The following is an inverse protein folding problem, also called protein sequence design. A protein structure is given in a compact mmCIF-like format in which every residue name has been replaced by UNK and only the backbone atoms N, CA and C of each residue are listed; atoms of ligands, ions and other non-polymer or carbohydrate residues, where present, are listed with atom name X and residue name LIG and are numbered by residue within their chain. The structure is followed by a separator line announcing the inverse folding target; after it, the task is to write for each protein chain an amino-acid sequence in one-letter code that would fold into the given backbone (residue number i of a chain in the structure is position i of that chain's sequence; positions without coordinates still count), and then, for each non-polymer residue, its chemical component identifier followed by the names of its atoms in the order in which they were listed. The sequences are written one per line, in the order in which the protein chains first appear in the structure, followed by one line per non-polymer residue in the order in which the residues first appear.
data_IF_278541464068
#
_entry.id   IF_278541464068
#
_cell.length_a   1.000
_cell.length_b   1.000
_cell.length_c   1.000
_cell.angle_alpha   90.00
_cell.angle_beta   90.00
_cell.angle_gamma   90.00
#
_symmetry.space_group_name_H-M   'P 1'
#
loop_
_entity.id
_entity.type
_entity.pdbx_description
1 polymer ?
#
# COMPACT_ATOMS: atom_id res chain seq x y z
N UNK A 1 9.22 12.70 27.06
CA UNK A 1 9.55 13.34 25.97
C UNK A 1 10.80 13.28 25.07
N UNK A 2 11.30 12.78 23.96
CA UNK A 2 12.53 13.20 23.36
C UNK A 2 12.76 14.36 22.41
N UNK A 3 13.37 14.81 22.36
CA UNK A 3 13.73 16.03 20.78
C UNK A 3 13.57 15.74 19.71
N UNK A 4 12.60 15.99 18.67
CA UNK A 4 12.99 15.44 17.92
C UNK A 4 14.17 15.25 16.52
N UNK A 5 14.45 15.22 15.76
CA UNK A 5 15.84 14.71 14.93
C UNK A 5 16.55 16.08 14.88
N UNK A 6 16.07 17.17 14.49
CA UNK A 6 16.32 18.45 13.90
C UNK A 6 16.74 19.46 15.39
N UNK A 7 15.60 19.42 16.28
CA UNK A 7 15.60 20.04 17.61
C UNK A 7 16.96 19.52 18.04
N UNK A 8 17.16 18.07 17.86
CA UNK A 8 18.70 17.45 19.12
C UNK A 8 19.78 18.07 18.05
N UNK A 9 19.66 18.05 16.95
CA UNK A 9 21.08 18.52 15.82
C UNK A 9 21.06 19.93 16.49
N UNK A 10 19.95 20.83 16.29
CA UNK A 10 20.11 22.35 16.25
C UNK A 10 21.13 22.63 18.20
N UNK A 11 20.33 21.70 18.67
CA UNK A 11 20.78 21.78 20.69
C UNK A 11 22.04 21.43 20.66
N UNK A 12 23.07 20.46 19.99
CA UNK A 12 24.23 20.60 20.33
C UNK A 12 24.91 20.80 19.14
N UNK A 13 24.35 21.42 18.29
CA UNK A 13 25.15 22.78 17.30
C UNK A 13 25.88 22.88 18.23
N UNK A 14 27.59 23.52 17.59
CA UNK A 14 28.34 24.30 18.50
C UNK A 14 28.76 23.75 19.64
N UNK A 15 28.40 22.77 20.55
CA UNK A 15 28.37 22.33 22.07
C UNK A 15 29.89 21.71 21.67
N UNK A 16 31.02 21.86 22.33
CA UNK A 16 31.91 21.53 22.60
C UNK A 16 32.39 19.55 21.96
N UNK A 17 31.04 19.02 23.59
CA UNK A 17 31.07 17.33 23.16
C UNK A 17 30.89 17.11 21.68
N UNK A 18 30.49 17.57 20.81
CA UNK A 18 29.62 17.12 19.19
C UNK A 18 30.91 17.83 18.25
N UNK A 19 32.10 18.55 18.15
CA UNK A 19 32.72 19.30 17.78
C UNK A 19 33.81 18.35 17.21
N UNK A 20 34.14 17.69 17.74
CA UNK A 20 35.22 16.32 17.42
C UNK A 20 34.53 15.46 16.53
N UNK A 21 33.23 15.34 16.22
CA UNK A 21 32.62 14.13 15.67
C UNK A 21 31.98 14.81 14.60
N UNK A 22 32.22 16.15 13.96
CA UNK A 22 31.35 16.30 12.82
C UNK A 22 30.21 16.15 12.54
N UNK A 23 29.37 17.09 13.94
CA UNK A 23 27.75 16.93 14.03
C UNK A 23 27.24 17.05 13.03
N UNK A 24 26.17 16.36 12.50
CA UNK A 24 25.01 16.39 11.28
C UNK A 24 23.87 15.85 12.06
N UNK A 25 22.66 16.08 11.50
CA UNK A 25 21.25 15.69 11.76
C UNK A 25 21.53 14.29 11.40
N UNK A 26 21.79 13.19 10.50
CA UNK A 26 21.79 11.99 10.64
C UNK A 26 22.74 10.82 11.58
N UNK A 27 23.89 11.81 12.22
CA UNK A 27 24.46 11.21 13.51
C UNK A 27 23.09 11.41 14.75
N UNK A 28 22.76 12.86 14.91
CA UNK A 28 21.64 12.78 15.40
C UNK A 28 20.29 12.23 15.73
N UNK A 29 19.98 11.96 14.18
CA UNK A 29 19.25 10.34 14.12
C UNK A 29 19.43 9.16 14.95
N UNK A 30 21.01 8.52 14.43
CA UNK A 30 21.55 7.61 14.49
C UNK A 30 21.38 7.24 15.90
N UNK A 31 21.59 8.29 17.19
CA UNK A 31 22.19 8.91 18.43
C UNK A 31 20.61 8.27 18.77
N UNK A 32 19.66 9.26 18.26
CA UNK A 32 18.57 8.88 18.87
C UNK A 32 17.35 7.48 18.45
N UNK A 33 17.87 6.82 17.72
CA UNK A 33 17.74 5.45 17.24
C UNK A 33 18.32 3.93 18.47
N UNK A 34 19.46 4.93 18.52
CA UNK A 34 20.24 4.06 19.41
C UNK A 34 19.69 3.87 20.86
N UNK A 35 19.54 5.19 21.75
CA UNK A 35 18.99 5.32 22.34
C UNK A 35 17.22 4.12 22.82
N UNK A 36 16.71 4.85 21.47
CA UNK A 36 15.83 4.09 21.45
C UNK A 36 15.81 2.57 21.51
N UNK A 37 16.35 2.23 20.70
CA UNK A 37 16.47 1.01 20.51
C UNK A 37 17.12 0.17 22.04
N UNK A 38 18.05 1.10 22.15
CA UNK A 38 18.30 0.51 23.91
C UNK A 38 17.46 0.47 24.67
N UNK A 39 16.23 1.23 24.73
CA UNK A 39 15.38 1.64 25.73
C UNK A 39 14.78 0.83 25.66
N UNK A 40 13.95 0.30 24.86
CA UNK A 40 13.45 -1.09 24.54
C UNK A 40 13.73 -2.75 24.32
N UNK A 41 15.31 -2.29 24.74
CA UNK A 41 15.56 -4.18 24.98
C UNK A 41 15.30 -3.76 25.98
N UNK A 42 15.71 -3.06 26.97
CA UNK A 42 15.89 -3.02 28.35
C UNK A 42 14.46 -3.37 29.10
N UNK A 43 13.46 -2.82 28.47
CA UNK A 43 12.49 -2.68 28.76
C UNK A 43 11.57 -4.46 28.89
N UNK A 44 12.05 -4.90 27.69
CA UNK A 44 12.14 -6.17 27.44
C UNK A 44 12.48 -7.18 28.16
N UNK A 45 13.82 -6.81 28.61
CA UNK A 45 14.54 -7.48 29.36
C UNK A 45 13.79 -7.47 31.04
N UNK A 46 13.69 -6.42 31.21
CA UNK A 46 12.69 -5.87 32.31
C UNK A 46 11.99 -7.14 32.41
N UNK A 47 10.47 -7.15 31.26
CA UNK A 47 9.80 -7.94 31.54
C UNK A 47 9.80 -9.80 31.19
N UNK A 48 11.20 -9.90 30.94
CA UNK A 48 11.22 -11.60 30.76
C UNK A 48 11.86 -11.75 31.89
N UNK A 49 12.43 -11.03 32.91
CA UNK A 49 13.24 -11.47 34.12
C UNK A 49 11.94 -11.35 35.03
N UNK A 50 10.93 -10.41 35.05
CA UNK A 50 9.47 -10.52 36.31
C UNK A 50 8.58 -11.37 35.28
N UNK A 51 9.03 -12.90 35.04
CA UNK A 51 7.99 -13.55 35.22
C UNK A 51 6.83 -14.27 35.66
N UNK A 52 6.75 -13.15 36.84
CA UNK A 52 5.50 -13.57 37.55
C UNK A 52 4.92 -11.78 37.92
N UNK A 53 4.96 -11.06 37.35
CA UNK A 53 3.77 -10.46 37.62
C UNK A 53 3.15 -9.90 36.08
N UNK A 54 1.75 -10.12 36.48
CA UNK A 54 0.76 -10.28 35.56
C UNK A 54 0.60 -9.27 34.88
N UNK A 55 1.42 -8.21 34.60
CA UNK A 55 1.54 -7.21 33.90
C UNK A 55 2.10 -7.10 32.73
N UNK A 56 1.83 -7.05 31.60
CA UNK A 56 3.00 -6.92 30.40
C UNK A 56 2.92 -5.62 30.12
N UNK A 57 4.33 -5.17 29.75
CA UNK A 57 5.13 -3.96 29.57
C UNK A 57 4.87 -4.19 27.91
N UNK A 58 5.06 -2.87 26.85
CA UNK A 58 5.10 -3.05 25.62
C UNK A 58 5.67 -1.81 25.21
N UNK A 59 6.56 -1.45 24.76
CA UNK A 59 7.45 -0.21 24.19
C UNK A 59 7.00 -0.05 23.01
N UNK A 60 6.84 1.31 22.62
CA UNK A 60 6.79 1.67 20.92
C UNK A 60 7.67 2.71 20.78
N UNK A 61 8.60 2.58 19.33
CA UNK A 61 9.39 3.25 18.72
C UNK A 61 9.28 3.61 17.58
N UNK A 62 8.97 5.07 16.99
CA UNK A 62 8.70 4.84 15.74
C UNK A 62 10.06 4.77 14.50
N UNK A 63 11.12 4.79 15.56
CA UNK A 63 12.55 3.85 14.46
C UNK A 63 12.16 2.53 14.52
N UNK A 64 11.72 1.71 15.41
CA UNK A 64 11.10 0.35 15.07
C UNK A 64 9.89 0.33 14.31
N UNK A 65 9.24 1.00 14.03
CA UNK A 65 8.00 0.67 13.27
C UNK A 65 8.71 1.38 11.88
N UNK A 66 9.41 2.42 11.84
CA UNK A 66 9.89 2.59 10.34
C UNK A 66 10.66 1.51 9.80
N UNK A 67 11.76 0.90 10.93
CA UNK A 67 12.23 -0.52 10.41
C UNK A 67 11.59 -1.48 10.22
N UNK A 68 10.24 -1.51 10.78
CA UNK A 68 9.65 -2.94 10.42
C UNK A 68 9.56 -2.52 8.89
N UNK A 69 8.40 -1.34 8.75
CA UNK A 69 7.91 -0.90 7.52
C UNK A 69 9.09 -1.59 6.71
N UNK A 70 9.95 -0.73 6.74
CA UNK A 70 11.19 -1.29 5.81
C UNK A 70 11.47 -2.55 5.67
N UNK A 71 11.82 -3.66 6.61
CA UNK A 71 11.50 -4.84 6.42
C UNK A 71 10.43 -5.73 5.54
N UNK A 72 9.55 -4.70 5.83
CA UNK A 72 8.49 -5.53 4.98
C UNK A 72 7.82 -5.06 3.90
N UNK A 73 8.90 -4.27 3.83
CA UNK A 73 9.22 -3.49 1.74
C UNK A 73 10.00 -4.41 1.28
N UNK A 74 10.92 -4.83 1.37
CA UNK A 74 12.25 -5.99 0.87
C UNK A 74 11.31 -7.32 0.16
N UNK A 75 11.73 -7.10 -0.59
CA UNK A 75 10.93 -8.45 -1.52
C UNK A 75 11.69 -9.70 -0.58
N UNK A 76 10.89 -10.67 -0.48
CA UNK A 76 11.17 -12.17 -0.48
C UNK A 76 11.15 -12.91 -1.68
N UNK A 77 12.29 -13.00 -2.07
CA UNK A 77 12.86 -13.69 -3.74
C UNK A 77 12.67 -15.01 -3.33
N UNK A 78 12.45 -15.85 -2.45
CA UNK A 78 12.02 -16.75 -2.08
C UNK A 78 10.69 -16.82 -2.84
N UNK A 79 9.59 -16.43 -1.53
CA UNK A 79 8.07 -16.40 -1.79
C UNK A 79 8.12 -16.36 -3.84
N UNK A 80 8.59 -15.34 -3.90
CA UNK A 80 8.38 -14.82 -5.84
C UNK A 80 8.87 -15.93 -6.51
N UNK A 81 9.97 -16.73 -6.37
CA UNK A 81 10.86 -17.79 -7.13
C UNK A 81 9.54 -19.09 -6.51
N UNK A 82 8.54 -19.19 -5.72
CA UNK A 82 7.67 -20.31 -5.41
C UNK A 82 6.55 -20.23 -5.95
N UNK A 83 5.90 -18.81 -6.03
CA UNK A 83 4.93 -18.62 -6.55
C UNK A 83 4.94 -18.77 -8.18
N UNK A 84 6.43 -18.44 -8.96
CA UNK A 84 6.40 -18.43 -9.85
C UNK A 84 6.53 -20.11 -10.17
N UNK A 85 7.69 -20.24 -10.00
CA UNK A 85 7.49 -22.25 -10.10
C UNK A 85 6.24 -23.12 -9.88
N UNK A 86 5.19 -23.28 -9.19
CA UNK A 86 3.96 -23.21 -8.55
C UNK A 86 3.36 -22.88 -10.30
N UNK A 87 3.28 -21.86 -10.88
CA UNK A 87 2.55 -21.40 -12.04
C UNK A 87 2.93 -21.83 -13.17
N UNK A 88 4.33 -21.95 -12.87
CA UNK A 88 4.74 -22.40 -14.59
C UNK A 88 4.56 -24.51 -14.21
N UNK A 89 4.70 -25.02 -13.15
CA UNK A 89 4.11 -26.28 -12.75
C UNK A 89 3.18 -26.37 -13.36
N UNK A 90 2.03 -25.54 -12.54
CA UNK A 90 0.64 -25.77 -13.29
C UNK A 90 0.68 -25.00 -14.81
N UNK A 91 1.11 -24.67 -15.16
CA UNK A 91 1.01 -24.16 -16.63
C UNK A 91 1.31 -25.89 -17.42
N UNK A 92 2.55 -26.12 -16.76
CA UNK A 92 3.50 -27.39 -17.56
C UNK A 92 2.19 -28.60 -17.75
N UNK A 93 1.45 -29.00 -15.85
CA UNK A 93 0.81 -29.87 -16.13
C UNK A 93 -1.24 -29.27 -17.01
N UNK A 94 -0.96 -28.45 -16.82
CA UNK A 94 -2.68 -28.53 -17.18
C UNK A 94 -2.17 -28.34 -18.64
N UNK A 95 -1.59 -28.50 -19.25
CA UNK A 95 -1.71 -27.78 -21.05
C UNK A 95 -0.42 -28.42 -21.50
N UNK A 96 0.74 -27.76 -21.04
CA UNK A 96 2.32 -28.55 -21.72
C UNK A 96 3.74 -27.52 -21.86
N UNK A 97 4.55 -28.09 -21.81
CA UNK A 97 5.72 -27.39 -21.03
C UNK A 97 5.56 -25.99 -21.62
N UNK A 98 5.44 -25.66 -22.82
CA UNK A 98 5.14 -24.38 -23.43
C UNK A 98 4.62 -23.20 -22.31
N UNK A 99 3.65 -23.76 -21.33
CA UNK A 99 2.91 -23.03 -20.72
C UNK A 99 3.66 -22.74 -19.79
N UNK A 100 4.68 -23.05 -19.25
CA UNK A 100 5.60 -23.39 -18.18
C UNK A 100 6.98 -22.37 -18.52
N UNK A 101 7.16 -22.38 -19.88
CA UNK A 101 8.24 -21.08 -20.47
C UNK A 101 7.21 -20.23 -20.92
N UNK A 102 5.71 -19.72 -21.02
CA UNK A 102 5.27 -18.80 -21.25
C UNK A 102 5.04 -18.10 -19.99
N UNK A 103 5.06 -18.57 -18.90
CA UNK A 103 5.07 -18.28 -17.50
C UNK A 103 6.28 -17.33 -17.32
N UNK A 104 7.50 -17.71 -17.70
CA UNK A 104 8.79 -17.28 -17.74
C UNK A 104 8.80 -15.92 -18.36
N UNK A 105 8.11 -16.25 -19.61
CA UNK A 105 8.27 -14.56 -20.09
C UNK A 105 7.07 -13.73 -20.04
N UNK A 106 6.25 -13.92 -18.97
CA UNK A 106 5.54 -13.31 -18.30
C UNK A 106 6.18 -12.73 -17.21
N UNK A 107 7.08 -13.76 -16.41
CA UNK A 107 7.95 -12.82 -15.40
C UNK A 107 8.95 -11.84 -16.19
N UNK A 108 9.73 -12.06 -16.99
CA UNK A 108 10.32 -11.02 -17.36
C UNK A 108 9.89 -10.35 -18.17
N UNK A 109 8.62 -10.20 -18.94
CA UNK A 109 7.82 -8.83 -19.00
C UNK A 109 7.75 -8.51 -18.07
N UNK A 110 7.25 -8.70 -16.85
CA UNK A 110 6.94 -7.77 -15.54
C UNK A 110 8.13 -6.96 -14.76
N UNK A 111 9.15 -7.65 -15.15
CA UNK A 111 10.53 -7.23 -14.63
C UNK A 111 10.96 -6.39 -15.81
N UNK A 112 10.73 -6.01 -17.11
CA UNK A 112 11.00 -5.34 -18.00
C UNK A 112 9.91 -4.03 -18.10
N UNK A 113 8.81 -3.91 -17.54
CA UNK A 113 7.94 -3.01 -17.57
C UNK A 113 8.43 -2.40 -16.26
N UNK A 114 8.44 -2.83 -14.77
CA UNK A 114 8.94 -2.25 -14.01
C UNK A 114 10.40 -1.60 -13.89
N UNK A 115 10.86 -1.83 -14.59
CA UNK A 115 12.41 -1.47 -14.85
C UNK A 115 11.96 -0.12 -15.59
N UNK A 116 11.31 -0.02 -16.58
CA UNK A 116 10.47 1.45 -17.41
C UNK A 116 9.77 1.99 -16.27
N UNK A 117 8.65 1.44 -15.58
CA UNK A 117 7.97 2.21 -14.67
C UNK A 117 9.27 3.29 -13.34
N UNK A 118 10.67 2.51 -13.25
CA UNK A 118 11.40 2.95 -12.62
C UNK A 118 12.03 4.15 -13.35
N UNK A 119 12.10 3.85 -14.80
CA UNK A 119 12.63 5.03 -15.36
C UNK A 119 12.06 6.49 -15.56
N UNK A 120 10.68 6.09 -15.63
CA UNK A 120 9.87 7.06 -15.35
C UNK A 120 10.04 8.01 -13.99
N UNK A 121 10.62 7.37 -13.03
CA UNK A 121 10.26 7.95 -11.95
C UNK A 121 9.46 7.61 -11.11
N UNK A 122 8.70 6.53 -11.60
CA UNK A 122 7.51 6.00 -10.76
C UNK A 122 7.84 5.59 -9.03
N UNK A 123 7.81 5.86 -8.20
CA UNK A 123 8.39 5.15 -6.86
C UNK A 123 8.02 3.62 -7.02
N UNK A 124 8.78 2.40 -6.40
CA UNK A 124 8.50 1.43 -6.10
C UNK A 124 8.25 1.29 -4.78
N UNK A 125 6.95 1.05 -4.10
CA UNK A 125 6.24 0.64 -2.90
C UNK A 125 5.91 -0.89 -2.19
N UNK A 126 5.44 -0.92 -1.46
CA UNK A 126 5.46 -2.09 -0.70
C UNK A 126 4.40 -3.01 -1.76
N UNK A 127 2.96 -2.76 -2.44
CA UNK A 127 2.02 -3.20 -3.13
C UNK A 127 3.12 -3.45 -4.16
N UNK A 128 3.71 -2.82 -4.91
CA UNK A 128 4.55 -2.77 -5.99
C UNK A 128 5.42 -4.39 -5.99
N UNK A 129 6.08 -4.10 -4.85
CA UNK A 129 6.80 -5.25 -4.55
C UNK A 129 6.37 -6.71 -4.13
N UNK A 130 4.97 -6.74 -3.92
CA UNK A 130 4.64 -7.91 -2.99
C UNK A 130 3.51 -8.50 -3.87
N UNK A 131 2.46 -7.98 -4.36
CA UNK A 131 1.33 -7.67 -4.53
C UNK A 131 1.34 -7.86 -6.47
N UNK A 132 1.75 -6.67 -6.85
CA UNK A 132 1.95 -6.61 -8.33
C UNK A 132 2.13 -7.74 -9.37
N UNK A 133 3.43 -8.35 -9.53
CA UNK A 133 3.89 -9.28 -10.10
C UNK A 133 2.80 -10.55 -10.14
N UNK A 134 2.35 -11.00 -8.91
CA UNK A 134 1.44 -12.09 -9.21
C UNK A 134 -0.17 -11.57 -9.42
N UNK A 135 -0.62 -10.64 -9.17
CA UNK A 135 -1.82 -10.01 -9.90
C UNK A 135 -1.55 -9.86 -11.28
N UNK A 136 -0.46 -9.45 -12.08
CA UNK A 136 -0.75 -9.34 -13.09
C UNK A 136 -0.28 -10.20 -13.95
N UNK A 137 0.76 -11.24 -13.59
CA UNK A 137 1.17 -12.59 -14.42
C UNK A 137 -0.28 -13.55 -14.28
N UNK A 138 -0.81 -13.60 -13.08
CA UNK A 138 -2.68 -13.99 -13.09
C UNK A 138 -3.14 -13.45 -14.45
N UNK A 139 -3.52 -12.08 -14.14
CA UNK A 139 -4.21 -11.59 -15.19
C UNK A 139 -4.10 -12.56 -16.77
N UNK A 140 -2.62 -11.80 -16.94
CA UNK A 140 -2.31 -11.90 -18.17
C UNK A 140 -2.25 -13.91 -18.62
N UNK A 141 -2.18 -14.58 -17.62
CA UNK A 141 -1.90 -16.31 -18.10
C UNK A 141 -3.08 -16.48 -18.79
N UNK A 142 -4.50 -16.11 -18.49
CA UNK A 142 -5.71 -16.55 -19.09
C UNK A 142 -5.91 -16.09 -20.42
N UNK A 143 -4.77 -14.98 -20.77
CA UNK A 143 -4.66 -14.52 -22.28
C UNK A 143 -3.70 -15.87 -22.97
N UNK A 144 -2.61 -16.30 -22.41
CA UNK A 144 -1.73 -16.96 -22.53
C UNK A 144 -2.25 -18.66 -22.80
N UNK A 145 -3.33 -19.24 -21.80
CA UNK A 145 -3.85 -20.24 -22.10
C UNK A 145 -4.89 -19.76 -23.05
N UNK A 146 -5.32 -19.04 -23.59
CA UNK A 146 -6.65 -18.57 -24.68
C UNK A 146 -5.82 -19.19 -26.38
N UNK A 147 -4.47 -18.47 -26.29
CA UNK A 147 -3.70 -18.86 -27.51
C UNK A 147 -2.91 -20.29 -27.14
N UNK A 148 -2.69 -21.08 -26.52
CA UNK A 148 -2.17 -22.44 -26.15
C UNK A 148 -3.03 -23.63 -26.51
N UNK A 149 -4.89 -23.07 -26.02
CA UNK A 149 -6.08 -23.76 -26.24
C UNK A 149 -6.33 -24.10 -27.96
N UNK A 150 -6.14 -22.82 -28.06
CA UNK A 150 -5.93 -22.46 -29.63
C UNK A 150 -5.35 -22.89 -30.53
N UNK A 151 -4.21 -22.96 -30.22
CA UNK A 151 -3.01 -23.91 -30.62
C UNK A 151 -3.09 -25.50 -30.85
N UNK A 152 -3.78 -25.73 -29.57
CA UNK A 152 -4.24 -27.74 -29.42
C UNK A 152 -5.01 -27.82 -29.99
N UNK A 153 -5.68 -26.92 -31.47
CA UNK A 153 -6.51 -27.07 -32.73
C UNK A 153 -5.65 -27.61 -33.56
N UNK A 154 -4.65 -27.65 -33.57
CA UNK A 154 -3.43 -27.66 -35.10
C UNK A 154 -3.55 -26.59 -35.90
N UNK A 155 -3.99 -25.65 -35.54
CA UNK A 155 -3.97 -23.79 -36.15
C UNK A 155 -1.82 -24.10 -36.60
N UNK A 156 -2.03 -22.61 -37.92
CA UNK A 156 -0.99 -22.09 -37.80
C UNK A 156 -0.83 -21.05 -36.27
N UNK A 157 0.13 -20.79 -36.44
CA UNK A 157 0.32 -19.92 -35.36
C UNK A 157 -0.01 -18.16 -35.86
N UNK A 158 0.05 -18.27 -37.20
CA UNK A 158 -0.57 -16.68 -37.86
C UNK A 158 -2.01 -16.85 -37.68
N UNK A 159 -2.61 -18.00 -38.10
CA UNK A 159 -3.96 -18.17 -38.07
C UNK A 159 -4.73 -18.28 -36.20
N UNK A 160 -3.59 -18.66 -34.96
CA UNK A 160 -3.91 -18.71 -33.52
C UNK A 160 -3.79 -17.09 -33.46
N UNK A 161 -2.78 -16.42 -34.09
CA UNK A 161 -2.41 -15.16 -33.47
C UNK A 161 -4.15 -14.25 -34.25
N UNK A 162 -4.79 -14.48 -35.91
CA UNK A 162 -5.70 -13.90 -36.46
C UNK A 162 -6.86 -13.49 -35.47
N UNK A 163 -6.95 -15.19 -35.15
CA UNK A 163 -8.28 -15.33 -33.99
C UNK A 163 -8.08 -14.45 -32.51
N UNK A 164 -7.18 -15.10 -31.93
CA UNK A 164 -6.87 -14.46 -30.36
C UNK A 164 -6.39 -12.99 -30.66
N UNK A 165 -5.78 -12.58 -31.57
CA UNK A 165 -4.96 -11.02 -31.21
C UNK A 165 -5.92 -10.11 -30.93
N UNK A 166 -6.99 -10.27 -31.57
CA UNK A 166 -8.29 -9.09 -30.88
C UNK A 166 -8.91 -8.99 -29.99
N UNK A 167 -8.79 -10.22 -29.29
CA UNK A 167 -9.21 -10.35 -27.89
C UNK A 167 -8.39 -10.07 -27.05
N UNK A 168 -7.35 -10.31 -27.41
CA UNK A 168 -5.86 -9.89 -26.29
C UNK A 168 -5.32 -8.44 -26.32
N UNK A 169 -5.28 -7.56 -27.04
CA UNK A 169 -5.94 -5.99 -27.48
C UNK A 169 -6.29 -5.77 -26.88
N UNK A 170 -7.59 -6.35 -27.10
CA UNK A 170 -8.61 -5.51 -26.45
C UNK A 170 -8.73 -5.62 -25.19
N UNK A 171 -8.36 -7.16 -24.35
CA UNK A 171 -8.50 -7.30 -23.01
C UNK A 171 -7.30 -6.29 -22.26
N UNK A 172 -6.19 -5.77 -22.71
CA UNK A 172 -5.43 -5.28 -22.36
C UNK A 172 -5.66 -3.71 -22.19
N UNK A 173 -6.23 -3.13 -23.71
CA UNK A 173 -6.38 -2.09 -23.41
C UNK A 173 -7.92 -1.67 -22.53
N UNK A 174 -8.43 -2.29 -22.19
CA UNK A 174 -9.66 -2.25 -21.46
C UNK A 174 -9.37 -2.34 -19.62
N UNK A 175 -8.45 -3.26 -19.74
CA UNK A 175 -7.51 -3.70 -18.17
C UNK A 175 -6.63 -2.14 -17.43
N UNK A 176 -5.78 -1.89 -19.11
CA UNK A 176 -5.06 -0.67 -18.89
C UNK A 176 -5.94 0.63 -18.91
N UNK A 177 -6.78 0.95 -19.46
CA UNK A 177 -7.90 2.52 -18.87
C UNK A 177 -8.47 1.90 -17.84
N UNK A 178 -9.10 1.01 -17.08
CA UNK A 178 -9.46 0.54 -15.33
C UNK A 178 -8.01 0.90 -14.86
N UNK A 179 -6.91 0.65 -14.84
CA UNK A 179 -5.95 0.91 -13.79
C UNK A 179 -5.61 2.13 -13.99
N UNK A 180 -5.54 3.05 -15.35
CA UNK A 180 -5.76 3.97 -15.51
C UNK A 180 -6.87 5.16 -14.94
N UNK A 181 -8.24 4.87 -14.59
CA UNK A 181 -8.96 5.50 -14.21
C UNK A 181 -9.04 5.09 -12.91
N UNK A 182 -8.69 4.13 -12.25
CA UNK A 182 -8.11 3.45 -10.44
C UNK A 182 -7.11 4.97 -10.41
N UNK A 183 -6.09 5.48 -11.19
CA UNK A 183 -5.50 6.00 -10.81
C UNK A 183 -5.58 7.65 -10.57
N UNK A 184 -7.03 7.74 -10.29
CA UNK A 184 -7.47 8.97 -10.19
C UNK A 184 -7.51 9.51 -8.57
N UNK A 185 -7.35 8.29 -7.80
CA UNK A 185 -7.56 8.01 -6.08
C UNK A 185 -6.12 8.99 -5.85
N UNK A 186 -6.85 9.28 -4.77
CA UNK A 186 -6.10 10.76 -4.09
C UNK A 186 -5.00 9.93 -3.01
N UNK A 187 -5.23 9.12 -2.75
CA UNK A 187 -3.98 8.59 -1.91
C UNK A 187 -2.64 7.84 -2.90
N UNK A 188 -1.61 8.83 -3.14
CA UNK A 188 -0.39 8.46 -3.63
C UNK A 188 -0.18 6.86 -4.19
N UNK A 189 0.38 6.55 -2.65
CA UNK A 189 0.49 4.79 -2.80
C UNK A 189 -0.10 4.08 -3.60
N UNK A 190 -1.35 4.56 -3.76
CA UNK A 190 -2.42 3.10 -4.41
C UNK A 190 -2.79 4.17 -6.01
N UNK A 191 -2.33 5.46 -6.35
CA UNK A 191 -1.83 5.98 -7.47
C UNK A 191 -0.86 5.29 -8.35
N UNK A 192 0.48 5.39 -7.37
CA UNK A 192 1.85 4.46 -8.21
C UNK A 192 1.59 3.13 -8.40
N UNK A 193 0.79 2.30 -7.94
CA UNK A 193 0.30 1.27 -8.10
C UNK A 193 -0.39 0.89 -9.18
N UNK A 194 -1.80 1.95 -9.24
CA UNK A 194 -2.38 1.60 -10.47
C UNK A 194 -1.86 2.25 -11.84
N UNK A 195 -0.68 3.16 -11.90
CA UNK A 195 0.17 3.43 -13.00
C UNK A 195 0.94 2.48 -13.21
N UNK A 196 1.78 1.70 -12.65
CA UNK A 196 2.33 0.54 -12.87
C UNK A 196 1.45 -0.28 -13.11
N UNK A 197 0.74 -0.72 -12.61
CA UNK A 197 -0.02 -2.01 -13.28
C UNK A 197 -0.71 -1.40 -14.21
N UNK A 198 -1.24 -0.77 -14.92
CA UNK A 198 -1.56 0.27 -16.67
C UNK A 198 -0.18 -0.38 -17.47
N UNK A 199 0.99 0.30 -17.17
CA UNK A 199 2.15 -0.07 -17.88
C UNK A 199 2.64 -1.73 -17.98
N UNK A 200 2.44 -2.42 -16.69
CA UNK A 200 2.69 -3.73 -16.87
C UNK A 200 1.50 -4.75 -17.82
N UNK A 201 0.38 -4.54 -17.72
CA UNK A 201 -0.66 -4.75 -18.64
C UNK A 201 -0.39 -4.82 -19.96
N UNK A 202 0.47 -3.65 -20.45
CA UNK A 202 0.64 -3.20 -22.00
C UNK A 202 1.27 -4.00 -22.56
N UNK A 203 2.32 -4.10 -21.08
CA UNK A 203 3.55 -5.17 -22.12
C UNK A 203 3.66 -6.54 -21.83
N UNK A 204 2.71 -6.69 -20.71
CA UNK A 204 2.28 -8.49 -20.82
C UNK A 204 1.48 -8.82 -22.48
N UNK A 205 0.42 -7.64 -22.35
CA UNK A 205 -0.24 -7.80 -23.91
C UNK A 205 0.88 -7.83 -25.26
N UNK A 206 2.18 -7.27 -25.03
CA UNK A 206 3.04 -6.72 -26.32
C UNK A 206 3.81 -8.32 -26.22
N UNK A 207 3.98 -8.63 -25.00
CA UNK A 207 4.89 -10.04 -24.96
C UNK A 207 4.29 -11.30 -25.85
N UNK A 208 2.44 -10.76 -24.96
CA UNK A 208 1.86 -12.29 -25.32
C UNK A 208 1.32 -12.23 -27.63
N UNK A 209 1.21 -10.99 -27.66
CA UNK A 209 1.07 -10.77 -28.83
C UNK A 209 2.58 -10.71 -30.18
N UNK A 210 3.73 -10.57 -29.51
CA UNK A 210 4.96 -10.88 -30.12
C UNK A 210 5.91 -12.40 -29.73
N UNK A 211 6.25 -12.37 -28.47
CA UNK A 211 7.32 -13.33 -28.17
C UNK A 211 6.38 -14.49 -27.70
N UNK A 212 5.35 -14.64 -27.78
CA UNK A 212 4.55 -16.31 -27.52
C UNK A 212 4.02 -16.74 -28.83
N UNK A 213 4.02 -15.80 -29.89
CA UNK A 213 3.61 -16.90 -31.17
C UNK A 213 4.91 -16.60 -31.88
N UNK A 214 5.82 -16.20 -31.71
CA UNK A 214 7.68 -16.65 -32.26
C UNK A 214 7.45 -17.86 -31.46
N UNK A 215 7.07 -18.11 -29.89
CA UNK A 215 7.73 -19.31 -29.27
C UNK A 215 6.93 -20.90 -30.23
N UNK A 216 5.63 -20.37 -30.56
CA UNK A 216 4.56 -21.39 -30.81
C UNK A 216 5.14 -21.52 -32.29
N UNK A 217 5.50 -21.02 -32.86
CA UNK A 217 6.27 -20.97 -34.49
C UNK A 217 7.75 -21.88 -34.29
N UNK A 218 8.68 -21.54 -33.49
CA UNK A 218 9.54 -22.51 -32.81
C UNK A 218 9.37 -23.75 -32.58
N UNK A 219 8.31 -24.25 -31.76
CA UNK A 219 7.34 -25.12 -31.15
C UNK A 219 7.38 -26.04 -32.76
N UNK A 220 6.01 -25.67 -33.44
CA UNK A 220 6.19 -25.92 -34.56
C UNK A 220 7.15 -26.86 -35.46
N UNK A 221 8.25 -25.59 -35.75
CA UNK A 221 9.22 -26.03 -36.04
C UNK A 221 10.06 -27.15 -35.74
N UNK A 222 10.77 -26.88 -34.48
CA UNK A 222 11.10 -28.20 -33.65
C UNK A 222 10.57 -29.45 -33.91
N UNK A 223 9.12 -29.50 -34.04
CA UNK A 223 8.18 -31.19 -34.05
C UNK A 223 8.49 -31.64 -35.51
N UNK A 224 8.30 -30.26 -36.31
CA UNK A 224 8.58 -30.76 -37.92
C UNK A 224 10.05 -31.30 -38.50
N UNK A 225 10.79 -31.17 -37.70
CA UNK A 225 12.84 -31.54 -37.72
C UNK A 225 13.03 -32.69 -36.64
N UNK A 226 12.01 -33.13 -36.17
CA UNK A 226 11.75 -34.01 -34.96
C UNK A 226 13.23 -34.09 -34.15
N UNK A 227 13.48 -32.76 -33.54
CA UNK A 227 14.65 -31.72 -33.03
C UNK A 227 14.42 -32.53 -31.82
N UNK A 228 15.05 -32.89 -30.54
CA UNK A 228 14.47 -33.12 -29.25
C UNK A 228 13.43 -32.03 -28.03
N UNK A 229 13.84 -31.02 -28.36
CA UNK A 229 13.21 -30.01 -27.86
C UNK A 229 11.92 -30.00 -27.03
N UNK A 230 11.12 -30.34 -27.66
CA UNK A 230 9.76 -31.08 -26.92
C UNK A 230 9.35 -32.09 -26.93
N UNK A 231 9.73 -33.26 -27.13
CA UNK A 231 8.83 -34.72 -27.36
C UNK A 231 8.04 -34.92 -26.40
N UNK A 232 6.62 -34.55 -26.64
CA UNK A 232 5.49 -35.61 -25.69
C UNK A 232 5.48 -36.35 -25.98
N UNK A 233 6.52 -38.09 -25.38
CA UNK A 233 6.24 -38.95 -25.99
C UNK A 233 4.90 -39.80 -25.77
N UNK A 234 3.89 -39.37 -26.95
CA UNK A 234 2.39 -40.92 -27.49
C UNK A 234 2.78 -41.03 -28.21
N UNK A 235 3.61 -41.92 -28.41
CA UNK A 235 4.05 -43.21 -29.60
C UNK A 235 2.70 -44.46 -30.01
N UNK A 236 1.63 -43.56 -31.05
CA UNK A 236 0.27 -44.61 -31.32
C UNK A 236 1.39 -45.29 -32.59
N UNK A 237 1.71 -46.15 -31.98
CA UNK A 237 1.86 -47.40 -33.95
C UNK A 237 1.03 -46.97 -34.29
N UNK A 238 1.13 -46.78 -36.03
CA UNK A 238 0.30 -47.05 -36.97
C UNK A 238 -0.02 -48.44 -37.30
N UNK A 239 -1.47 -48.75 -37.32
CA UNK A 239 -1.68 -49.78 -38.29
C UNK A 239 -1.26 -50.27 -39.48
N UNK A 240 0.14 -51.05 -39.70
CA UNK A 240 -0.01 -51.46 -40.98
C UNK A 240 -1.35 -52.03 -41.60
N UNK A 241 -2.11 -51.59 -42.69
CA UNK A 241 -2.77 -52.14 -43.97
C UNK A 241 -2.78 -51.53 -45.05
N UNK A 242 -2.11 -52.72 -46.08
CA UNK A 242 -2.21 -52.57 -47.30
C UNK A 242 -3.37 -52.73 -48.10
N UNK A 243 -4.29 -51.78 -48.92
CA UNK A 243 -4.81 -51.89 -50.61
C UNK A 243 -6.02 -51.21 -50.69
N UNK A 244 -5.43 -50.53 -52.16
CA UNK A 244 -6.11 -49.59 -53.16
C UNK A 244 -7.62 -48.68 -52.96
N UNK A 245 -7.46 -47.80 -53.62
CA UNK A 245 -8.59 -46.77 -54.00
C UNK A 245 -9.81 -47.27 -54.52
N UNK A 246 -10.53 -46.32 -54.37
CA UNK A 246 -11.10 -44.80 -53.58
C UNK A 246 -12.74 -44.94 -53.66
N UNK A 247 -12.98 -43.31 -53.52
CA UNK A 247 -14.09 -42.67 -53.35
C UNK A 247 -14.88 -41.77 -52.54
N UNK A 248 -14.65 -40.66 -51.97
CA UNK A 248 -15.75 -39.61 -51.69
C UNK A 248 -16.85 -39.99 -50.82
N UNK A 249 -15.96 -39.75 -49.43
CA UNK A 249 -17.01 -39.22 -48.42
C UNK A 249 -16.46 -39.62 -47.08
N UNK A 250 -15.42 -39.22 -46.35
CA UNK A 250 -14.75 -39.51 -44.89
C UNK A 250 -14.18 -38.20 -44.51
N UNK A 251 -14.22 -36.96 -45.05
CA UNK A 251 -13.69 -35.63 -45.12
C UNK A 251 -14.48 -34.84 -43.56
N UNK A 252 -15.52 -34.92 -43.56
CA UNK A 252 -16.50 -34.37 -42.13
C UNK A 252 -16.44 -35.44 -41.17
N UNK A 253 -16.45 -36.72 -40.78
CA UNK A 253 -16.66 -37.46 -39.84
C UNK A 253 -14.91 -37.25 -39.48
N UNK A 254 -14.40 -37.83 -39.78
CA UNK A 254 -12.72 -37.43 -39.17
C UNK A 254 -12.47 -36.35 -38.77
N UNK A 255 -12.13 -35.75 -38.96
CA UNK A 255 -12.42 -34.20 -38.29
C UNK A 255 -13.26 -34.48 -37.07
N UNK A 256 -14.44 -34.74 -36.84
CA UNK A 256 -14.89 -35.00 -35.52
C UNK A 256 -14.27 -36.25 -34.51
N UNK A 257 -13.88 -36.83 -35.32
CA UNK A 257 -13.35 -38.07 -34.23
C UNK A 257 -11.94 -37.82 -34.20
N UNK A 258 -11.04 -37.19 -34.39
CA UNK A 258 -9.91 -36.96 -33.76
C UNK A 258 -10.09 -35.70 -33.03
N UNK A 259 -11.08 -34.72 -32.80
CA UNK A 259 -11.47 -34.44 -31.81
C UNK A 259 -11.74 -34.63 -30.43
N UNK A 260 -12.39 -35.90 -30.75
CA UNK A 260 -12.61 -36.85 -29.65
C UNK A 260 -11.86 -37.47 -28.33
N UNK A 261 -10.48 -37.41 -29.02
CA UNK A 261 -8.93 -38.16 -27.91
C UNK A 261 -8.88 -37.19 -27.00
N UNK A 262 -9.32 -36.12 -26.91
CA UNK A 262 -8.52 -35.54 -25.92
C UNK A 262 -9.26 -34.54 -24.75
N UNK A 263 -11.04 -35.14 -24.46
CA UNK A 263 -12.00 -34.83 -23.87
C UNK A 263 -11.07 -35.05 -22.43
N UNK A 264 -10.95 -33.76 -21.88
CA UNK A 264 -10.07 -33.77 -20.27
C UNK A 264 -11.68 -34.06 -19.64
N UNK A 265 -12.03 -34.54 -18.47
CA UNK A 265 -12.42 -35.10 -17.68
C UNK A 265 -13.93 -33.89 -17.19
N UNK A 266 -13.18 -32.90 -17.45
CA UNK A 266 -13.97 -31.00 -17.42
C UNK A 266 -15.03 -30.79 -18.31
N UNK A 267 -14.30 -31.34 -19.85
CA UNK A 267 -15.22 -31.00 -20.68
C UNK A 267 -16.06 -32.18 -21.15
N UNK A 268 -15.84 -33.33 -20.65
CA UNK A 268 -17.03 -34.35 -19.79
C UNK A 268 -17.79 -34.33 -19.22
N UNK A 269 -17.42 -33.45 -17.80
CA UNK A 269 -18.58 -33.01 -17.14
C UNK A 269 -19.12 -31.56 -17.56
N UNK A 270 -19.01 -30.94 -18.05
CA UNK A 270 -19.27 -29.51 -18.88
C UNK A 270 -20.59 -30.34 -19.69
N UNK A 271 -20.20 -30.30 -20.13
CA UNK A 271 -21.25 -31.09 -21.61
C UNK A 271 -22.48 -31.81 -21.46
N UNK A 272 -21.63 -32.89 -20.34
CA UNK A 272 -22.90 -34.04 -19.83
C UNK A 272 -24.11 -32.97 -18.67
N UNK A 273 -23.16 -32.38 -17.58
CA UNK A 273 -24.07 -31.96 -16.50
C UNK A 273 -24.23 -30.30 -16.84
N UNK A 274 -23.36 -29.55 -17.05
CA UNK A 274 -24.27 -28.04 -17.29
C UNK A 274 -24.82 -28.30 -18.38
N UNK A 275 -25.00 -28.35 -19.89
CA UNK A 275 -25.93 -28.33 -20.86
C UNK A 275 -26.67 -29.02 -20.87
N UNK A 276 -26.80 -30.47 -19.90
CA UNK A 276 -28.38 -31.32 -20.08
C UNK A 276 -29.42 -30.32 -18.79
N UNK A 277 -28.90 -29.65 -17.72
CA UNK A 277 -29.28 -29.34 -16.45
C UNK A 277 -29.62 -27.87 -16.28
N UNK A 278 -28.28 -26.52 -17.00
CA UNK A 278 -28.40 -25.94 -17.22
C UNK A 278 -29.45 -24.84 -17.92
N UNK A 279 -29.99 -25.87 -19.35
CA UNK A 279 -30.36 -25.26 -20.04
C UNK A 279 -32.01 -25.59 -20.07
N UNK A 280 -32.56 -25.88 -19.09
CA UNK A 280 -34.00 -26.31 -18.65
C UNK A 280 -34.78 -25.18 -18.38
N UNK A 281 -35.74 -24.78 -18.79
CA UNK A 281 -36.61 -23.37 -17.97
C UNK A 281 -36.66 -23.24 -16.92
N UNK A 282 -36.87 -24.26 -15.95
CA UNK A 282 -36.95 -24.64 -14.92
C UNK A 282 -35.89 -23.94 -13.92
N UNK A 283 -34.95 -24.72 -14.45
CA UNK A 283 -33.28 -24.22 -13.75
C UNK A 283 -32.99 -22.84 -13.96
N UNK A 284 -33.65 -22.50 -15.05
CA UNK A 284 -33.27 -20.93 -15.74
C UNK A 284 -33.50 -20.31 -14.43
N UNK A 285 -34.94 -20.33 -14.34
CA UNK A 285 -35.68 -19.31 -13.44
C UNK A 285 -35.67 -19.73 -12.04
N UNK A 286 -35.35 -21.01 -11.38
CA UNK A 286 -34.31 -20.92 -9.98
C UNK A 286 -32.97 -19.96 -9.91
N UNK A 287 -32.24 -20.65 -10.96
CA UNK A 287 -30.91 -19.59 -10.93
C UNK A 287 -30.66 -18.03 -11.06
N UNK A 288 -32.20 -17.66 -11.91
CA UNK A 288 -32.06 -16.09 -11.74
C UNK A 288 -32.94 -15.51 -10.07
N UNK A 289 -33.53 -16.53 -9.89
CA UNK A 289 -33.95 -15.83 -8.93
C UNK A 289 -32.85 -16.39 -7.59
N UNK A 290 -32.46 -17.34 -7.09
CA UNK A 290 -31.28 -17.23 -6.70
C UNK A 290 -30.24 -16.40 -6.90
N UNK A 291 -29.94 -16.22 -7.66
CA UNK A 291 -28.78 -14.47 -8.41
C UNK A 291 -29.28 -13.62 -7.78
N UNK A 292 -30.81 -13.37 -8.21
CA UNK A 292 -30.54 -12.08 -7.75
C UNK A 292 -31.10 -11.78 -6.06
N UNK A 293 -31.76 -13.21 -5.22
CA UNK A 293 -31.46 -13.06 -3.96
C UNK A 293 -30.12 -13.10 -3.10
N UNK A 294 -28.89 -13.35 -3.83
CA UNK A 294 -27.24 -13.32 -3.51
C UNK A 294 -27.28 -11.64 -3.76
N UNK A 295 -27.83 -10.85 -5.07
CA UNK A 295 -27.14 -9.69 -5.14
C UNK A 295 -27.71 -8.67 -3.84
N UNK A 296 -29.44 -9.20 -4.13
CA UNK A 296 -29.66 -8.52 -2.55
C UNK A 296 -29.30 -8.52 -1.26
N UNK A 297 -28.93 -9.54 -0.97
CA UNK A 297 -27.73 -10.14 0.08
C UNK A 297 -26.55 -9.44 0.46
N UNK A 298 -25.89 -9.23 -1.04
CA UNK A 298 -24.58 -8.67 -0.82
C UNK A 298 -24.39 -7.20 -0.89
N UNK A 299 -25.44 -6.55 -1.17
CA UNK A 299 -25.75 -4.91 -1.52
C UNK A 299 -25.99 -4.55 0.58
N UNK A 300 -26.96 -5.42 0.32
CA UNK A 300 -27.15 -5.52 2.11
C UNK A 300 -26.25 -5.62 3.21
N UNK A 301 -25.38 -6.44 3.02
CA UNK A 301 -24.51 -6.27 3.86
C UNK A 301 -23.45 -5.06 3.03
N UNK A 302 -23.07 -5.00 2.07
CA UNK A 302 -21.76 -4.11 1.11
C UNK A 302 -22.39 -2.84 1.93
N UNK A 303 -24.07 -2.25 2.31
CA UNK A 303 -24.19 -1.22 3.20
C UNK A 303 -23.80 -0.73 4.35
N UNK A 304 -23.80 -2.01 5.04
CA UNK A 304 -23.21 -2.29 6.62
C UNK A 304 -21.69 -1.94 6.93
N UNK A 305 -20.95 -2.12 5.56
CA UNK A 305 -19.48 -2.22 5.83
C UNK A 305 -18.61 -0.85 6.62
N UNK A 306 -18.46 -1.24 7.58
CA UNK A 306 -17.73 -0.01 8.50
C UNK A 306 -15.79 0.18 7.53
N UNK A 307 -15.34 1.33 6.90
CA UNK A 307 -14.52 0.99 6.61
C UNK A 307 -13.67 1.27 7.91
N UNK A 308 -12.98 1.35 8.66
CA UNK A 308 -11.74 1.11 9.61
C UNK A 308 -10.18 0.41 9.58
N UNK A 309 -9.76 1.26 8.66
CA UNK A 309 -7.97 0.55 8.37
C UNK A 309 -7.25 1.13 9.44
N UNK A 310 -6.58 0.41 10.36
CA UNK A 310 -5.88 0.42 11.72
C UNK A 310 -4.81 0.41 11.33
N UNK A 311 -3.37 1.03 11.97
CA UNK A 311 -1.83 1.21 11.63
C UNK A 311 -2.06 -0.23 11.93
N UNK A 312 -2.29 -0.73 13.35
CA UNK A 312 -1.92 -1.99 13.74
C UNK A 312 -2.01 -3.19 12.08
N UNK A 313 -2.84 -3.33 11.89
CA UNK A 313 -3.18 -4.13 10.72
C UNK A 313 -2.12 -4.44 9.88
N UNK A 314 -1.12 -3.40 9.65
CA UNK A 314 -0.21 -3.20 8.87
C UNK A 314 1.26 -3.97 9.38
N UNK A 315 0.98 -4.50 10.49
CA UNK A 315 1.81 -5.09 11.68
C UNK A 315 2.11 -6.84 11.78
N UNK A 316 2.88 -7.29 11.89
CA UNK A 316 2.53 -8.92 12.55
C UNK A 316 2.50 -8.92 13.47
N UNK A 317 1.28 -9.81 14.26
CA UNK A 317 0.36 -9.86 14.84
C UNK A 317 1.63 -10.18 16.20
N UNK A 318 2.47 -10.88 15.93
CA UNK A 318 3.32 -11.55 17.04
C UNK A 318 4.66 -10.61 17.19
N UNK A 319 4.58 -8.89 16.97
CA UNK A 319 5.16 -7.93 17.43
C UNK A 319 4.80 -7.16 18.60
N UNK A 320 5.65 -6.44 18.87
CA UNK A 320 5.50 -5.71 20.55
C UNK A 320 5.37 -4.09 19.87
N UNK A 321 4.76 -4.13 18.72
CA UNK A 321 4.58 -2.42 17.97
C UNK A 321 3.09 -2.53 17.40
N UNK A 322 2.84 -3.70 17.28
CA UNK A 322 1.32 -4.41 17.22
C UNK A 322 0.47 -4.19 18.34
N UNK A 323 0.88 -4.95 19.31
CA UNK A 323 0.38 -5.11 20.28
C UNK A 323 0.46 -3.73 21.56
N UNK A 324 1.25 -2.87 21.15
CA UNK A 324 1.48 -1.55 21.75
C UNK A 324 0.02 -0.92 20.93
N UNK A 325 0.00 -0.49 20.00
CA UNK A 325 -0.91 0.32 18.87
C UNK A 325 -2.74 -0.61 19.10
N UNK A 326 -2.51 -1.51 19.48
CA UNK A 326 -3.67 -2.75 19.94
C UNK A 326 -4.41 -2.16 21.12
N UNK A 327 -3.50 -2.11 22.11
CA UNK A 327 -3.62 -1.46 23.55
C UNK A 327 -3.59 0.04 23.31
N UNK A 328 -3.30 1.02 22.51
CA UNK A 328 -3.49 2.58 22.25
C UNK A 328 -4.79 2.94 21.57
N UNK A 329 -4.82 1.90 20.79
CA UNK A 329 -5.97 2.13 20.18
C UNK A 329 -7.32 1.60 21.19
N UNK A 330 -7.08 0.41 21.94
CA UNK A 330 -8.57 0.36 22.99
C UNK A 330 -8.16 0.97 24.26
N UNK A 331 -7.76 1.37 25.11
CA UNK A 331 -7.62 2.21 26.04
C UNK A 331 -7.36 3.60 26.33
N UNK A 332 -6.41 4.37 24.52
CA UNK A 332 -5.66 5.38 25.04
C UNK A 332 -6.43 6.24 23.87
N UNK A 333 -7.76 6.27 23.48
CA UNK A 333 -8.31 7.19 22.11
C UNK A 333 -8.30 8.48 22.12
N UNK A 334 -7.07 8.66 22.32
CA UNK A 334 -6.68 10.20 22.56
C UNK A 334 -5.64 10.77 21.58
N UNK A 335 -5.78 11.90 20.63
CA UNK A 335 -5.36 12.56 20.11
C UNK A 335 -4.72 13.93 20.23
N UNK A 336 -3.18 14.07 20.16
CA UNK A 336 -2.78 15.65 20.29
C UNK A 336 -3.11 16.83 18.63
N UNK A 337 -4.28 17.11 18.85
CA UNK A 337 -3.47 18.16 18.08
C UNK A 337 -3.56 19.75 18.88
N UNK A 338 -3.33 20.48 17.52
CA UNK A 338 -2.34 21.59 17.32
C UNK A 338 -3.55 22.80 16.57
N UNK A 339 -3.51 23.75 17.26
CA UNK A 339 -4.74 24.65 16.13
C UNK A 339 -3.61 25.70 15.60
N UNK A 340 -3.51 26.08 14.31
CA UNK A 340 -2.51 27.38 13.95
C UNK A 340 -3.10 28.08 13.21
N UNK A 341 -2.71 29.80 13.95
CA UNK A 341 -3.41 30.90 13.40
C UNK A 341 -2.03 30.80 12.34
N UNK A 342 -3.07 31.35 10.89
CA UNK A 342 -1.85 32.19 9.91
C UNK A 342 -2.56 33.29 9.88
N UNK A 343 -1.81 34.50 9.15
CA UNK A 343 -2.32 35.30 8.28
C UNK A 343 -3.57 36.75 8.64
N UNK A 344 -3.67 36.42 10.29
CA UNK A 344 -4.40 37.33 10.97
C UNK A 344 -3.31 38.62 11.44
N UNK A 345 -4.43 39.47 11.86
CA UNK A 345 -4.13 41.08 12.48
C UNK A 345 -3.47 40.97 13.93
N UNK A 346 -3.13 40.06 14.63
CA UNK A 346 -2.98 39.56 15.83
C UNK A 346 -3.26 41.24 16.61
N UNK A 347 -2.57 41.80 16.65
CA UNK A 347 -2.99 43.47 17.92
C UNK A 347 -4.53 43.73 17.46
N UNK A 348 -5.41 43.90 16.40
CA UNK A 348 -6.34 44.00 16.63
C UNK A 348 -7.51 42.93 16.57
N UNK A 349 -7.01 41.64 16.19
CA UNK A 349 -8.37 40.66 15.97
C UNK A 349 -7.90 39.67 17.57
N UNK A 350 -7.74 40.45 18.89
CA UNK A 350 -7.59 39.80 20.13
C UNK A 350 -8.79 38.80 20.47
N UNK A 351 -10.12 39.64 19.92
CA UNK A 351 -11.24 39.39 20.79
C UNK A 351 -11.72 38.07 19.59
N UNK A 352 -11.36 37.81 18.81
CA UNK A 352 -11.33 36.55 17.73
C UNK A 352 -10.97 35.47 18.41
N UNK A 353 -9.91 35.76 18.54
CA UNK A 353 -8.61 34.64 19.13
C UNK A 353 -9.90 34.04 20.22
N UNK A 354 -9.91 34.60 21.38
CA UNK A 354 -10.79 34.33 22.96
C UNK A 354 -11.92 33.75 22.28
N UNK A 355 -12.70 34.08 21.39
CA UNK A 355 -13.98 33.60 20.89
C UNK A 355 -13.76 32.49 19.75
N UNK A 356 -12.60 32.53 19.25
CA UNK A 356 -12.18 31.14 18.73
C UNK A 356 -11.84 29.92 19.53
N UNK A 357 -11.04 30.12 20.76
CA UNK A 357 -10.31 29.46 21.59
C UNK A 357 -11.96 29.17 22.55
N UNK A 358 -12.60 29.60 22.77
CA UNK A 358 -14.10 29.50 23.43
C UNK A 358 -15.19 28.34 22.93
N UNK A 359 -15.01 28.43 21.27
CA UNK A 359 -15.67 28.03 21.24
C UNK A 359 -15.59 26.36 20.85
N UNK A 360 -14.17 26.01 21.21
CA UNK A 360 -13.30 24.26 21.35
C UNK A 360 -14.17 23.69 22.20
N UNK A 361 -14.98 24.60 23.12
CA UNK A 361 -15.27 23.83 24.79
C UNK A 361 -16.91 23.22 24.18
N UNK A 362 -16.93 23.87 22.91
CA UNK A 362 -18.54 23.20 22.68
C UNK A 362 -18.27 21.68 21.60
N UNK A 363 -17.38 21.45 21.38
CA UNK A 363 -16.56 19.89 20.84
C UNK A 363 -16.54 19.32 21.24
N UNK A 364 -17.18 17.89 20.92
CA UNK A 364 -17.46 16.85 22.02
C UNK A 364 -16.20 16.06 22.61
N UNK A 365 -15.23 15.93 21.21
CA UNK A 365 -14.13 15.27 21.71
C UNK A 365 -12.69 15.89 22.25
N UNK A 366 -12.89 17.24 22.36
CA UNK A 366 -12.20 17.68 22.73
C UNK A 366 -12.15 17.32 25.03
N UNK A 367 -10.92 16.93 24.97
CA UNK A 367 -10.57 16.95 26.39
C UNK A 367 -11.03 18.15 27.27
N UNK A 368 -11.82 17.80 28.09
CA UNK A 368 -11.96 19.45 29.27
C UNK A 368 -11.45 19.00 30.44
N UNK A 369 -10.96 20.36 30.94
CA UNK A 369 -10.41 20.42 32.54
C UNK A 369 -11.66 19.66 33.34
N UNK A 370 -11.37 19.46 34.56
CA UNK A 370 -12.26 19.23 35.62
C UNK A 370 -13.62 19.89 36.30
N UNK A 371 -13.30 21.56 36.02
CA UNK A 371 -14.04 22.63 35.79
C UNK A 371 -15.40 22.62 34.06
N UNK A 372 -15.45 21.39 33.76
CA UNK A 372 -15.97 21.66 32.16
C UNK A 372 -15.25 22.73 30.93
N UNK A 373 -14.35 23.66 31.41
CA UNK A 373 -13.86 24.74 30.69
C UNK A 373 -12.46 23.73 30.04
N UNK A 374 -11.54 24.91 29.06
CA UNK A 374 -10.54 24.79 28.48
C UNK A 374 -9.21 24.81 29.38
N UNK A 375 -8.43 24.04 29.65
CA UNK A 375 -7.37 24.77 30.12
C UNK A 375 -6.60 25.94 29.82
N UNK A 376 -6.61 27.49 30.16
CA UNK A 376 -6.28 28.29 29.82
C UNK A 376 -5.03 28.46 29.53
N UNK A 377 -4.01 27.56 30.35
CA UNK A 377 -2.95 27.62 30.15
C UNK A 377 -2.33 27.05 29.13
N UNK A 378 -2.67 26.19 28.21
CA UNK A 378 -2.47 26.08 26.72
C UNK A 378 -2.93 27.37 25.92
N UNK A 379 -3.46 28.15 26.43
CA UNK A 379 -3.48 29.32 25.68
C UNK A 379 -2.70 30.83 25.43
N UNK A 380 -1.97 31.07 24.53
CA UNK A 380 -0.14 31.49 24.65
C UNK A 380 -0.85 33.11 25.07
N UNK A 381 -2.00 33.59 24.61
CA UNK A 381 -2.30 34.90 24.93
C UNK A 381 -2.89 35.46 25.76
N UNK A 382 -3.57 34.65 27.22
CA UNK A 382 -4.27 34.70 27.97
C UNK A 382 -3.17 34.73 28.87
N UNK A 383 -1.87 33.42 28.92
CA UNK A 383 -0.77 33.55 29.67
C UNK A 383 0.03 35.12 29.52
N UNK A 384 -0.08 35.66 28.19
CA UNK A 384 0.89 36.55 27.86
C UNK A 384 0.07 38.45 28.33
N UNK A 385 -1.34 37.70 28.38
CA UNK A 385 -2.15 38.63 28.81
C UNK A 385 -1.92 38.73 30.51
N UNK A 386 -2.09 37.74 31.37
CA UNK A 386 -1.92 37.45 32.64
C UNK A 386 -0.51 38.57 33.19
N UNK A 387 0.31 37.88 32.06
CA UNK A 387 2.01 38.66 32.59
C UNK A 387 1.84 39.85 32.57
N UNK A 388 1.16 40.95 31.53
CA UNK A 388 1.67 42.34 31.61
C UNK A 388 0.26 42.86 32.66
N UNK A 389 -0.36 42.36 33.05
CA UNK A 389 -1.05 42.45 33.91
C UNK A 389 0.07 42.37 35.67
N UNK A 390 0.08 41.39 35.68
CA UNK A 390 1.49 41.35 36.95
C UNK A 390 2.63 41.95 37.15
N UNK A 391 3.20 42.56 35.47
CA UNK A 391 4.05 43.80 35.26
C UNK A 391 3.31 45.11 35.90
N UNK A 392 2.11 45.56 35.11
CA UNK A 392 1.51 46.51 35.44
C UNK A 392 1.27 46.73 37.00
N UNK A 393 0.88 45.47 37.53
CA UNK A 393 0.98 45.57 39.28
C UNK A 393 1.40 46.38 40.16
N UNK A 394 3.24 45.67 39.76
CA UNK A 394 4.53 45.90 39.68
C UNK A 394 5.30 47.54 39.68
N UNK A 395 4.38 47.67 38.64
CA UNK A 395 5.20 48.89 38.65
C UNK A 395 4.05 50.12 39.09
N UNK A 396 2.71 49.71 39.14
CA UNK A 396 2.00 50.97 40.36
C UNK A 396 2.38 50.59 41.71
N UNK A 397 2.89 49.41 42.09
CA UNK A 397 3.56 49.30 43.44
C UNK A 397 4.38 50.46 43.53
N UNK A 398 5.68 49.87 42.96
CA UNK A 398 6.94 50.88 42.91
C UNK A 398 7.12 51.96 42.45
N UNK A 399 6.05 52.71 42.08
CA UNK A 399 5.29 53.80 41.60
C UNK A 399 5.04 54.39 42.80
N UNK A 400 3.81 53.79 43.42
CA UNK A 400 3.52 54.28 44.68
C UNK A 400 4.54 54.05 46.18
N UNK A 401 5.07 53.33 45.82
CA UNK A 401 6.42 53.51 46.99
C UNK A 401 7.44 54.60 46.53
N UNK A 402 7.85 55.30 45.43
CA UNK A 402 8.48 56.56 45.15
C UNK A 402 9.86 55.96 44.68
N UNK A 403 9.81 54.30 43.83
CA UNK A 403 11.12 54.14 43.17
C UNK A 403 11.08 54.11 41.96
N UNK A 404 10.09 54.37 41.59
CA UNK A 404 9.72 55.23 40.24
C UNK A 404 9.17 56.49 39.88
N UNK A 405 10.04 56.66 38.54
CA UNK A 405 9.45 58.66 38.68
C UNK A 405 8.58 58.29 37.03
N UNK A 406 8.13 59.31 36.27
CA UNK A 406 7.94 59.53 34.68
C UNK A 406 9.28 59.55 33.89
N UNK A 407 10.29 60.26 34.59
CA UNK A 407 11.42 60.00 33.61
C UNK A 407 12.57 58.84 34.16
N UNK A 408 12.55 58.70 35.34
CA UNK A 408 13.68 57.97 35.77
C UNK A 408 13.24 56.81 36.71
N UNK A 409 13.84 55.35 36.62
CA UNK A 409 14.23 54.72 37.95
C UNK A 409 15.11 54.94 38.75
N UNK A 410 14.16 54.24 39.91
CA UNK A 410 15.74 54.46 40.94
C UNK A 410 16.38 52.83 41.26
N UNK A 411 17.34 52.58 41.76
CA UNK A 411 18.62 51.54 42.15
C UNK A 411 17.52 50.65 43.16
N UNK A 412 16.25 50.66 43.72
CA UNK A 412 15.29 50.22 44.51
C UNK A 412 14.17 49.79 43.75
N UNK A 413 14.33 49.95 42.37
CA UNK A 413 12.94 49.82 41.72
C UNK A 413 13.21 47.93 41.54
N UNK A 414 12.14 47.19 41.42
CA UNK A 414 12.21 45.90 41.02
C UNK A 414 12.50 45.69 39.35
N UNK A 415 12.92 44.46 39.22
CA UNK A 415 13.66 43.93 37.53
C UNK A 415 11.80 44.13 36.40
N UNK A 416 10.96 43.89 37.40
CA UNK A 416 9.74 44.08 36.74
C UNK A 416 9.29 45.40 36.83
N UNK A 417 9.17 46.12 37.31
CA UNK A 417 8.65 46.93 37.43
C UNK A 417 10.11 48.30 36.10
N UNK A 418 11.07 47.93 36.41
CA UNK A 418 12.08 48.53 35.43
C UNK A 418 11.51 47.86 33.79
N UNK A 419 10.98 46.36 33.85
CA UNK A 419 11.17 46.36 32.55
C UNK A 419 9.37 46.54 32.13
N UNK A 420 8.47 46.93 32.89
CA UNK A 420 7.16 47.34 33.19
C UNK A 420 7.41 48.83 32.11
N UNK A 421 7.92 49.75 32.92
CA UNK A 421 8.88 50.99 32.85
C UNK A 421 8.95 51.13 31.56
N UNK A 422 9.76 50.15 30.62
CA UNK A 422 10.63 49.89 29.41
C UNK A 422 9.57 50.25 28.22
N UNK A 423 8.58 49.00 28.52
CA UNK A 423 7.42 48.75 27.76
C UNK A 423 6.43 49.59 27.55
N UNK A 424 6.42 50.27 28.84
CA UNK A 424 5.19 51.54 28.70
C UNK A 424 5.74 52.63 27.90
N UNK A 425 7.30 53.39 27.93
CA UNK A 425 7.91 54.22 26.90
C UNK A 425 7.94 53.45 25.85
N UNK A 426 7.73 52.61 25.11
CA UNK A 426 7.65 52.21 23.69
C UNK A 426 5.99 52.57 23.05
N UNK A 427 6.69 53.66 21.96
CA UNK A 427 5.24 54.15 21.74
C UNK A 427 4.94 52.99 20.40
N UNK A 428 5.57 51.88 19.76
CA UNK A 428 5.02 50.90 18.82
C UNK A 428 5.36 51.63 17.66
N UNK A 429 5.85 52.43 17.83
CA UNK A 429 6.73 53.20 16.38
C UNK A 429 8.08 52.99 15.96
N UNK A 430 8.30 52.07 14.75
CA UNK A 430 9.40 51.80 14.58
C UNK A 430 10.11 52.81 13.24
#
# INVERSE_FOLDING_TARGET
QLMGEHELFEFWSGHYKVHHIGWNQEKATTVLNAWQKKFAQEVDRLTKSKKSSNYIFVTFSTANLNKMLKEASKTDVVKLGVVLGVAAVYGWVAQSGLAALGVLVLASSAAAALGVCSLIGLPINLLSTHVLPFVTVGLAMREMFLILSTHMRNLSPPEVLQRTGPSIISAALVNSAAFLAAAVLPVPALRVFCLQCAVLVIFHGAALLIVFPSLLALEQRCRKTDVPCFRNETKSKPPTNNNNDPEHGENLLTAEVICQQKKSLLTWLVNRYFTSVLVKPFVKVVLCLTYAVLIIFCVFNGLKLEFDVRLSTFLPKNTQEYKYLEAQNKFFGFYNFYLVTTELEYPLSQPLLYEYHSSLTNVPHVLKDSNGGLNMNDFWLANFRDFLLDLQQEFDLNRKNNFLNSEKWFPNATEKAVLAFKLLAQTGIV
#
